data_IF_939048654101
#
_entry.id   IF_939048654101
#
_cell.length_a   1.000
_cell.length_b   1.000
_cell.length_c   1.000
_cell.angle_alpha   90.00
_cell.angle_beta   90.00
_cell.angle_gamma   90.00
#
_symmetry.space_group_name_H-M   'P 1'
#
loop_
_entity.id
_entity.type
_entity.pdbx_description
1 polymer ?
#
# COMPACT_ATOMS: atom_id res chain seq x y z
N UNK A 1 3.75 8.15 29.68
CA UNK A 1 3.17 7.75 28.25
C UNK A 1 4.27 8.37 27.47
N UNK A 2 4.76 7.83 26.97
CA UNK A 2 5.78 7.94 25.75
C UNK A 2 5.14 7.90 24.24
N UNK A 3 5.55 9.16 23.76
CA UNK A 3 5.39 9.37 22.05
C UNK A 3 6.35 8.27 21.49
N UNK A 4 6.14 7.29 20.54
CA UNK A 4 6.80 6.62 19.48
C UNK A 4 7.42 7.84 18.64
N UNK A 5 9.15 8.17 18.84
CA UNK A 5 9.80 8.83 18.42
C UNK A 5 9.92 8.41 16.62
N UNK A 6 9.23 9.22 15.99
CA UNK A 6 9.79 8.78 14.44
C UNK A 6 10.99 8.72 13.99
N UNK A 7 11.96 8.16 14.22
CA UNK A 7 13.66 8.10 14.27
C UNK A 7 13.36 7.97 12.50
N UNK A 8 13.39 9.46 12.09
CA UNK A 8 13.81 9.33 10.74
C UNK A 8 15.38 8.40 10.52
N UNK A 9 15.63 7.27 10.40
CA UNK A 9 16.69 6.68 9.79
C UNK A 9 17.00 6.69 8.61
N UNK A 10 18.10 7.32 8.01
CA UNK A 10 18.18 7.14 6.54
C UNK A 10 19.29 5.46 6.42
N UNK A 11 18.54 5.05 5.40
CA UNK A 11 18.65 3.73 4.54
C UNK A 11 17.90 3.20 4.30
N UNK A 12 17.62 2.78 3.31
CA UNK A 12 16.57 1.87 2.20
C UNK A 12 15.59 1.46 3.54
N UNK A 13 14.90 2.16 3.17
CA UNK A 13 13.58 2.25 4.45
C UNK A 13 12.67 1.54 4.04
N UNK A 14 12.52 0.32 4.18
CA UNK A 14 11.54 -0.68 4.56
C UNK A 14 11.18 -0.39 5.87
N UNK A 15 10.03 -0.08 6.11
CA UNK A 15 9.54 0.04 7.49
C UNK A 15 7.89 -0.53 7.79
N UNK A 16 8.31 -1.69 8.15
CA UNK A 16 6.73 -2.40 8.15
C UNK A 16 6.29 -1.88 9.79
N UNK A 17 4.84 -1.52 9.37
CA UNK A 17 3.90 -1.10 10.26
C UNK A 17 2.93 -2.53 10.40
N UNK A 18 3.12 -2.23 11.98
CA UNK A 18 2.25 -3.24 12.60
C UNK A 18 0.84 -2.40 12.78
N UNK A 19 -0.16 -3.21 12.19
CA UNK A 19 -1.51 -2.62 12.14
C UNK A 19 -2.84 -3.78 13.12
N UNK A 20 -3.61 -2.92 14.14
CA UNK A 20 -4.91 -3.35 14.87
C UNK A 20 -5.38 -4.38 13.93
N UNK A 21 -5.66 -5.36 14.03
CA UNK A 21 -5.91 -6.46 13.73
C UNK A 21 -8.00 -6.24 13.98
N UNK A 22 -8.19 -5.44 13.83
CA UNK A 22 -9.64 -4.98 14.01
C UNK A 22 -10.26 -4.84 12.91
N UNK A 23 -11.98 -5.39 12.63
CA UNK A 23 -12.66 -5.74 11.09
C UNK A 23 -12.58 -3.79 11.09
N UNK A 24 -12.56 -2.80 11.91
CA UNK A 24 -12.27 -1.59 11.57
C UNK A 24 -10.88 -0.96 10.56
N UNK A 25 -9.77 -1.18 11.23
CA UNK A 25 -8.76 -1.28 10.22
C UNK A 25 -8.80 -2.27 9.06
N UNK A 26 -9.14 -3.31 8.92
CA UNK A 26 -9.36 -4.24 8.09
C UNK A 26 -10.59 -3.61 6.94
N UNK A 27 -11.27 -3.61 6.90
CA UNK A 27 -12.29 -2.08 6.32
C UNK A 27 -11.72 -1.19 5.34
N UNK A 28 -11.01 -0.13 6.17
CA UNK A 28 -10.71 0.69 5.71
C UNK A 28 -9.88 0.93 5.08
N UNK A 29 -8.36 -0.49 5.08
CA UNK A 29 -7.41 -0.88 4.73
C UNK A 29 -8.03 -1.14 3.36
N UNK A 30 -9.00 -2.25 3.60
CA UNK A 30 -9.86 -2.64 2.04
C UNK A 30 -10.30 -1.46 0.91
N UNK A 31 -11.08 -0.70 1.73
CA UNK A 31 -11.79 0.51 0.98
C UNK A 31 -10.48 1.55 0.56
N UNK A 32 -9.44 1.78 1.20
CA UNK A 32 -8.46 2.05 0.94
C UNK A 32 -7.78 1.88 -0.46
N UNK A 33 -7.71 0.48 -0.44
CA UNK A 33 -6.95 -0.26 -1.42
C UNK A 33 -7.27 -0.14 -2.85
N UNK A 34 -8.59 -0.37 -2.38
CA UNK A 34 -9.89 -0.37 -3.88
C UNK A 34 -9.56 1.22 -4.33
N UNK A 35 -10.03 2.57 -3.91
CA UNK A 35 -9.87 3.57 -4.23
C UNK A 35 -8.31 3.85 -4.81
N UNK A 36 -7.17 3.41 -4.34
CA UNK A 36 -6.18 3.57 -5.17
C UNK A 36 -5.53 2.87 -6.07
N UNK A 37 -6.29 1.70 -6.42
CA UNK A 37 -6.24 1.07 -7.53
C UNK A 37 -7.09 1.62 -8.61
N UNK A 38 -8.24 2.00 -8.74
CA UNK A 38 -9.28 2.62 -9.42
C UNK A 38 -8.36 4.35 -10.09
N UNK A 39 -7.76 4.74 -9.15
CA UNK A 39 -7.05 6.44 -9.21
C UNK A 39 -5.55 5.61 -9.91
N UNK A 40 -4.76 4.46 -9.61
CA UNK A 40 -3.74 4.72 -10.36
C UNK A 40 -4.47 3.74 -11.29
N UNK A 41 -5.21 2.96 -11.73
CA UNK A 41 -5.81 2.80 -13.11
C UNK A 41 -6.58 3.60 -13.83
N UNK A 42 -6.88 5.00 -13.37
CA UNK A 42 -7.09 5.97 -14.16
C UNK A 42 -5.96 7.14 -14.24
N UNK A 43 -4.18 6.91 -13.47
CA UNK A 43 -3.73 7.83 -14.45
C UNK A 43 -2.65 6.80 -14.95
N UNK A 44 -2.80 5.61 -15.22
CA UNK A 44 -2.68 4.80 -16.22
C UNK A 44 -3.01 5.12 -17.67
N UNK A 45 -4.15 5.26 -17.46
CA UNK A 45 -4.84 5.14 -18.90
C UNK A 45 -4.90 6.33 -19.15
N UNK A 46 -4.43 7.76 -18.36
CA UNK A 46 -4.14 8.93 -19.04
C UNK A 46 -2.74 9.47 -18.99
N UNK A 47 -2.16 8.46 -19.24
CA UNK A 47 -0.60 8.81 -19.09
C UNK A 47 -0.50 8.37 -20.72
N UNK A 48 0.11 9.15 -21.43
CA UNK A 48 -0.35 8.35 -22.99
C UNK A 48 1.14 7.85 -23.49
N UNK A 49 2.38 8.02 -22.37
CA UNK A 49 3.48 7.45 -22.71
C UNK A 49 4.27 5.99 -22.37
N UNK A 50 4.52 4.76 -22.90
CA UNK A 50 4.40 3.70 -23.01
C UNK A 50 6.01 3.88 -21.68
N UNK A 51 6.21 4.88 -21.27
CA UNK A 51 7.45 4.58 -20.40
C UNK A 51 6.81 5.11 -19.41
N UNK A 52 5.43 5.96 -18.55
CA UNK A 52 5.12 6.09 -17.39
C UNK A 52 3.81 5.10 -17.15
N UNK A 53 4.05 3.98 -17.99
CA UNK A 53 2.83 2.87 -17.82
C UNK A 53 3.12 2.04 -16.23
N UNK A 54 2.40 1.99 -15.64
CA UNK A 54 2.61 0.89 -13.72
C UNK A 54 3.11 -0.22 -14.52
N UNK A 55 4.00 -0.74 -13.75
CA UNK A 55 4.50 -1.80 -13.97
C UNK A 55 2.87 -3.09 -13.39
N UNK A 56 2.65 -3.76 -13.89
CA UNK A 56 1.42 -5.06 -14.30
C UNK A 56 1.57 -5.75 -12.54
N UNK A 57 2.51 -5.60 -12.41
CA UNK A 57 3.32 -6.24 -11.17
C UNK A 57 2.65 -5.29 -9.15
N UNK A 58 2.30 -4.22 -9.64
CA UNK A 58 1.52 -3.11 -8.92
C UNK A 58 0.14 -3.30 -8.80
N UNK A 59 -0.12 -3.56 -9.85
CA UNK A 59 -1.90 -4.15 -9.87
C UNK A 59 -1.95 -5.22 -8.91
N UNK A 60 -1.42 -6.46 -9.50
CA UNK A 60 -1.14 -7.81 -8.76
C UNK A 60 -1.24 -7.56 -7.45
N UNK A 61 -0.20 -6.97 -6.84
CA UNK A 61 0.30 -6.35 -5.54
C UNK A 61 -1.03 -5.90 -5.20
N UNK A 62 -1.80 -4.82 -5.41
CA UNK A 62 -2.99 -4.09 -4.53
C UNK A 62 -3.96 -5.13 -4.51
N UNK A 63 -4.06 -5.80 -5.72
CA UNK A 63 -5.63 -7.19 -5.60
C UNK A 63 -5.21 -8.02 -4.63
N UNK A 64 -4.07 -8.73 -4.32
CA UNK A 64 -3.71 -9.46 -3.71
C UNK A 64 -3.85 -8.63 -1.81
N UNK A 65 -3.35 -7.44 -1.57
CA UNK A 65 -3.83 -6.87 -0.67
C UNK A 65 -5.29 -6.49 -0.14
N UNK A 66 -6.48 -6.11 -1.53
CA UNK A 66 -7.32 -6.43 -1.33
C UNK A 66 -7.89 -7.47 -0.87
N UNK A 67 -7.62 -8.56 -1.07
CA UNK A 67 -8.61 -9.50 -0.84
C UNK A 67 -7.94 -9.69 0.47
N UNK A 68 -6.07 -9.75 0.73
CA UNK A 68 -6.09 -10.23 2.24
C UNK A 68 -6.69 -9.43 3.04
N UNK A 69 -7.51 -8.25 3.05
CA UNK A 69 -7.97 -6.56 3.89
C UNK A 69 -9.14 -7.83 3.56
N UNK A 70 -10.13 -8.01 2.86
CA UNK A 70 -11.24 -8.46 3.13
C UNK A 70 -11.64 -9.91 3.73
N UNK A 71 -10.29 -10.88 3.82
CA UNK A 71 -10.35 -11.92 4.63
C UNK A 71 -9.56 -11.47 5.65
N UNK A 72 -9.41 -10.23 6.98
CA UNK A 72 -8.95 -9.88 7.51
C UNK A 72 -7.93 -10.08 8.35
N UNK A 73 -6.75 -10.81 7.26
CA UNK A 73 -5.71 -11.44 7.70
C UNK A 73 -4.44 -10.39 7.43
N UNK A 74 -4.67 -9.18 6.92
CA UNK A 74 -3.70 -8.04 7.11
C UNK A 74 -2.80 -8.16 8.76
N UNK A 75 -2.25 -8.02 9.18
CA UNK A 75 -1.35 -7.80 10.60
C UNK A 75 -0.38 -6.98 10.63
N UNK A 76 0.00 -6.76 9.04
CA UNK A 76 1.46 -5.64 9.14
C UNK A 76 1.56 -5.91 7.53
N UNK A 77 1.83 -4.07 7.24
CA UNK A 77 2.15 -3.77 6.43
C UNK A 77 3.20 -3.69 6.12
N UNK A 78 4.01 -3.70 4.94
CA UNK A 78 5.15 -3.40 4.76
C UNK A 78 5.45 -2.45 3.00
N UNK A 79 5.83 -1.25 3.60
CA UNK A 79 6.38 -0.40 2.28
C UNK A 79 7.85 -0.13 2.33
N UNK A 80 8.19 -0.02 1.10
CA UNK A 80 9.48 -0.18 0.38
C UNK A 80 9.03 1.04 -0.50
N UNK A 81 10.79 2.02 -0.75
CA UNK A 81 10.74 2.64 -1.96
C UNK A 81 11.92 2.85 -2.25
N UNK A 82 11.97 2.34 -3.49
CA UNK A 82 13.22 2.55 -4.41
C UNK A 82 13.23 3.84 -4.95
N UNK A 83 14.63 4.69 -4.43
CA UNK A 83 14.44 6.22 -5.13
C UNK A 83 15.84 5.59 -6.18
N UNK A 84 15.54 6.73 -7.07
CA UNK A 84 16.08 6.51 -8.39
C UNK A 84 17.10 7.58 -8.21
#
# INVERSE_FOLDING_TARGET
>A
MTVPATEKGDGEATEAIELPATETVQRALHEASGHLYDELATADQNDATEDEQLPADVFDALEEFYVATAEESVTSVRISYEQE
#
